data_IF_389896171201
#
_entry.id   IF_389896171201
#
_cell.length_a   1.000
_cell.length_b   1.000
_cell.length_c   1.000
_cell.angle_alpha   90.00
_cell.angle_beta   90.00
_cell.angle_gamma   90.00
#
_symmetry.space_group_name_H-M   'P 1'
#
loop_
_entity.id
_entity.type
_entity.pdbx_description
1 polymer ?
#
# COMPACT_ATOMS: atom_id res chain seq x y z
N UNK A 1 29.37 19.19 -6.01
CA UNK A 1 28.44 19.75 -5.93
C UNK A 1 27.50 20.37 -7.28
N UNK A 2 27.01 19.45 -8.00
CA UNK A 2 26.45 19.89 -8.90
C UNK A 2 25.21 21.19 -8.39
N UNK A 3 25.66 22.41 -9.40
CA UNK A 3 24.71 23.92 -9.02
C UNK A 3 23.42 23.48 -9.38
N UNK A 4 22.08 23.74 -8.52
CA UNK A 4 20.68 23.57 -8.63
C UNK A 4 20.67 24.96 -10.07
N UNK A 5 20.09 24.70 -11.41
CA UNK A 5 19.72 25.43 -12.13
C UNK A 5 18.38 26.29 -11.82
N UNK A 6 18.52 27.34 -12.00
CA UNK A 6 17.37 28.20 -11.67
C UNK A 6 15.93 27.86 -12.02
N UNK A 7 16.06 27.07 -13.00
CA UNK A 7 14.28 25.91 -13.06
C UNK A 7 14.16 25.15 -12.69
N UNK A 8 14.81 24.22 -11.81
CA UNK A 8 14.98 23.45 -10.66
C UNK A 8 14.34 23.70 -9.35
N UNK A 9 14.85 25.09 -8.90
CA UNK A 9 14.22 25.55 -7.73
C UNK A 9 12.31 25.31 -7.12
N UNK A 10 11.65 25.78 -8.52
CA UNK A 10 10.39 26.23 -8.53
C UNK A 10 9.42 24.66 -8.33
N UNK A 11 10.42 23.42 -9.25
CA UNK A 11 10.07 22.02 -8.83
C UNK A 11 10.38 21.53 -7.65
N UNK A 12 11.69 22.04 -7.04
CA UNK A 12 11.65 21.11 -5.42
C UNK A 12 11.02 22.08 -4.60
N UNK A 13 10.74 23.05 -4.52
CA UNK A 13 9.28 23.56 -3.56
C UNK A 13 8.14 22.63 -4.29
N UNK A 14 7.88 22.94 -5.04
CA UNK A 14 6.45 21.83 -5.37
C UNK A 14 6.64 20.43 -4.62
N UNK A 15 7.92 19.97 -4.78
CA UNK A 15 7.96 18.39 -4.59
C UNK A 15 7.91 18.58 -2.60
N UNK A 16 8.61 19.16 -1.94
CA UNK A 16 8.55 19.22 -1.20
C UNK A 16 7.67 20.01 0.05
N UNK A 17 6.73 21.00 -0.94
CA UNK A 17 5.98 21.59 -0.01
C UNK A 17 4.86 20.94 0.89
N UNK A 18 3.93 19.88 -0.39
CA UNK A 18 2.95 18.82 0.62
C UNK A 18 4.04 18.11 1.38
N UNK A 19 4.93 17.79 1.25
CA UNK A 19 5.79 17.17 2.81
C UNK A 19 5.85 18.06 4.18
N UNK A 20 6.30 19.22 3.57
CA UNK A 20 6.50 19.69 4.71
C UNK A 20 5.23 20.44 5.53
N UNK A 21 4.17 20.68 4.35
CA UNK A 21 3.06 21.02 4.70
C UNK A 21 2.38 19.81 5.81
N UNK A 22 2.31 18.91 5.37
CA UNK A 22 2.14 17.27 6.36
C UNK A 22 2.83 17.50 7.42
N UNK A 23 3.97 17.57 7.28
CA UNK A 23 4.16 17.61 8.56
C UNK A 23 4.37 18.78 9.71
N UNK A 24 3.94 19.53 9.24
CA UNK A 24 3.39 20.63 10.39
C UNK A 24 2.03 20.69 10.63
N UNK A 25 1.29 19.89 9.69
CA UNK A 25 -0.28 19.66 10.08
C UNK A 25 -0.42 18.19 11.31
N UNK A 26 0.62 17.38 10.90
CA UNK A 26 0.75 16.35 11.88
C UNK A 26 1.21 17.03 13.22
N UNK A 27 2.13 17.91 13.37
CA UNK A 27 3.03 18.46 14.71
C UNK A 27 1.96 19.60 15.05
N UNK A 28 1.44 20.32 14.39
CA UNK A 28 0.24 21.20 15.01
C UNK A 28 -1.16 20.53 15.72
N UNK A 29 -1.76 19.28 14.70
CA UNK A 29 -3.00 19.08 15.23
C UNK A 29 -2.96 16.90 15.41
N UNK A 30 -1.64 16.60 15.36
CA UNK A 30 -1.80 16.01 15.89
C UNK A 30 -1.81 15.52 17.84
N UNK A 31 -3.21 14.96 18.43
CA UNK A 31 -3.67 15.06 19.71
C UNK A 31 -2.78 13.34 20.50
N UNK A 32 -2.22 13.91 21.29
CA UNK A 32 -1.63 12.45 22.46
C UNK A 32 -3.02 11.98 23.02
N UNK A 33 -3.82 11.14 22.51
CA UNK A 33 -4.89 10.39 22.68
C UNK A 33 -5.66 9.74 21.67
N UNK A 34 -5.37 8.45 22.37
CA UNK A 34 -6.09 6.94 21.74
C UNK A 34 -7.26 7.13 21.11
N UNK A 35 -7.75 6.88 19.66
CA UNK A 35 -8.83 7.21 19.71
C UNK A 35 -9.39 5.90 18.64
N UNK A 36 -10.59 5.64 19.01
CA UNK A 36 -11.55 4.62 18.55
C UNK A 36 -10.43 2.78 18.73
N UNK A 37 -9.98 2.00 17.31
CA UNK A 37 -9.47 0.79 17.54
C UNK A 37 -7.96 0.85 18.24
N UNK A 38 -7.60 1.88 18.79
CA UNK A 38 -6.50 2.36 19.18
C UNK A 38 -6.71 2.13 20.46
N UNK A 39 -7.71 2.39 21.28
CA UNK A 39 -8.09 1.87 22.93
C UNK A 39 -7.65 0.39 23.31
N UNK A 40 -7.86 -0.65 22.38
CA UNK A 40 -6.76 -2.01 22.47
C UNK A 40 -6.01 -2.01 22.59
N UNK A 41 -4.98 -0.86 22.82
CA UNK A 41 -3.61 -1.02 22.18
C UNK A 41 -3.24 -0.93 24.20
N UNK A 42 -3.79 0.03 24.82
CA UNK A 42 -3.95 -0.19 26.46
C UNK A 42 -3.93 -1.41 27.23
N UNK A 43 -4.61 -2.35 26.51
CA UNK A 43 -4.97 -3.77 27.14
C UNK A 43 -3.54 -4.43 27.00
N UNK A 44 -3.51 -4.16 25.94
CA UNK A 44 -1.53 -5.21 25.48
C UNK A 44 -0.77 -4.59 26.43
N UNK A 45 -0.78 -2.89 26.39
CA UNK A 45 0.61 -2.71 27.73
C UNK A 45 -0.13 -3.12 28.89
N UNK A 46 -0.85 -3.13 29.09
CA UNK A 46 -1.18 -3.35 30.79
C UNK A 46 -0.44 -4.86 30.68
N UNK A 47 -1.21 -6.06 30.30
CA UNK A 47 -0.66 -6.85 29.83
C UNK A 47 0.91 -6.95 29.98
N UNK A 48 2.20 -6.40 29.23
CA UNK A 48 3.62 -5.99 28.93
C UNK A 48 3.96 -5.50 30.78
N UNK A 49 2.94 -4.60 31.07
CA UNK A 49 3.45 -4.45 32.42
C UNK A 49 3.34 -5.09 33.74
N UNK A 50 2.72 -5.69 33.18
CA UNK A 50 2.17 -7.44 34.56
C UNK A 50 3.11 -8.21 34.33
N UNK A 51 4.13 -8.51 33.06
CA UNK A 51 5.18 -9.23 33.18
C UNK A 51 4.31 -10.64 32.19
N UNK A 52 3.05 -10.36 31.63
CA UNK A 52 2.42 -11.29 31.39
C UNK A 52 2.06 -11.77 29.67
N UNK A 53 3.23 -10.57 28.50
CA UNK A 53 2.44 -10.36 27.10
C UNK A 53 3.23 -12.07 26.80
N UNK A 54 2.65 -12.83 26.07
CA UNK A 54 2.63 -13.87 25.44
C UNK A 54 2.78 -13.77 23.62
N UNK A 55 3.24 -14.19 23.18
CA UNK A 55 3.71 -14.58 21.50
C UNK A 55 2.50 -15.04 21.09
N UNK A 56 1.19 -15.29 21.65
CA UNK A 56 -0.34 -15.49 21.24
C UNK A 56 -0.54 -14.09 21.40
N UNK A 57 -0.47 -13.20 22.13
CA UNK A 57 -0.81 -11.93 22.42
C UNK A 57 -0.85 -11.08 20.81
N UNK A 58 0.61 -11.50 20.67
CA UNK A 58 1.31 -10.51 19.32
C UNK A 58 0.50 -11.29 18.39
N UNK A 59 0.49 -12.45 17.96
CA UNK A 59 -0.48 -12.84 16.86
C UNK A 59 -1.78 -12.90 17.09
N UNK A 60 -2.52 -12.68 18.30
CA UNK A 60 -3.76 -12.55 18.12
C UNK A 60 -4.50 -11.94 17.29
N UNK A 61 -6.07 -12.34 16.50
CA UNK A 61 -6.59 -11.74 15.63
C UNK A 61 -7.32 -10.36 16.76
N UNK A 62 -6.88 -9.21 15.68
CA UNK A 62 -8.17 -8.00 16.29
C UNK A 62 -9.03 -8.04 15.17
N UNK A 63 -10.34 -7.57 15.37
CA UNK A 63 -11.66 -7.26 14.36
C UNK A 63 -11.11 -8.52 12.94
N UNK A 64 -10.51 -8.16 11.82
CA UNK A 64 -10.38 -8.86 10.72
C UNK A 64 -9.39 -8.95 10.21
N UNK A 65 -8.61 -8.97 11.14
CA UNK A 65 -6.80 -8.57 11.30
C UNK A 65 -5.83 -9.14 12.08
N UNK A 66 -4.57 -9.75 11.53
CA UNK A 66 -3.80 -10.41 12.42
C UNK A 66 -2.75 -9.07 12.28
N UNK A 67 -2.39 -8.24 13.18
CA UNK A 67 -1.67 -6.96 13.07
C UNK A 67 0.05 -7.38 13.94
N UNK A 68 0.46 -8.17 13.85
CA UNK A 68 1.93 -8.71 14.45
C UNK A 68 2.82 -7.42 14.26
N UNK A 69 3.24 -7.25 12.89
CA UNK A 69 4.52 -6.36 12.88
C UNK A 69 3.94 -5.05 13.11
N UNK A 70 2.88 -4.64 12.68
CA UNK A 70 2.43 -3.44 13.75
C UNK A 70 2.54 -3.20 14.87
N UNK A 71 1.80 -4.59 16.27
CA UNK A 71 2.25 -4.55 17.17
C UNK A 71 3.79 -4.56 17.63
N UNK A 72 4.70 -5.25 17.15
CA UNK A 72 6.21 -4.90 17.95
C UNK A 72 7.05 -3.28 17.29
N UNK A 73 6.06 -2.57 16.42
CA UNK A 73 5.97 -1.09 15.94
C UNK A 73 5.61 -0.62 17.40
N UNK A 74 4.08 -0.49 17.39
CA UNK A 74 3.48 0.04 18.95
C UNK A 74 3.84 -0.15 20.31
N UNK A 75 4.61 -1.10 20.22
CA UNK A 75 5.29 -1.31 21.32
C UNK A 75 6.61 -0.98 21.56
N UNK A 76 7.40 -0.90 20.55
CA UNK A 76 8.70 -0.52 20.35
C UNK A 76 8.75 1.39 20.70
N UNK A 77 7.71 1.85 20.09
CA UNK A 77 7.10 3.56 20.61
C UNK A 77 6.63 3.70 21.44
N UNK A 78 5.71 2.67 22.34
CA UNK A 78 5.32 2.83 23.70
C UNK A 78 6.60 3.09 24.55
N UNK A 79 7.54 2.02 24.91
CA UNK A 79 8.61 2.29 25.38
C UNK A 79 9.31 3.20 25.26
N UNK A 80 9.50 4.24 23.69
CA UNK A 80 10.59 5.15 23.79
C UNK A 80 9.75 6.41 24.42
N UNK A 81 8.32 6.45 24.16
CA UNK A 81 7.72 7.65 24.03
C UNK A 81 6.51 7.54 25.41
N UNK A 82 6.85 6.50 26.45
CA UNK A 82 5.60 6.17 27.49
C UNK A 82 4.49 6.54 26.17
N UNK A 83 4.38 5.84 25.51
CA UNK A 83 2.95 5.21 24.58
C UNK A 83 2.07 7.19 23.94
N UNK A 84 2.97 7.90 23.46
CA UNK A 84 2.76 8.87 22.68
C UNK A 84 2.26 8.84 21.52
N UNK A 85 0.95 8.90 21.47
CA UNK A 85 0.15 8.26 20.06
C UNK A 85 0.30 9.48 18.90
N UNK A 86 1.41 10.57 19.41
CA UNK A 86 1.97 11.38 18.35
C UNK A 86 3.30 10.74 17.26
N UNK A 87 3.61 9.60 17.93
CA UNK A 87 4.72 9.27 17.83
C UNK A 87 4.58 8.51 16.26
N UNK A 88 3.27 7.76 16.85
CA UNK A 88 2.60 7.10 15.60
C UNK A 88 2.41 7.53 14.33
N UNK A 89 1.58 8.92 14.89
CA UNK A 89 1.52 9.50 13.30
C UNK A 89 2.84 9.97 12.48
N UNK A 90 3.73 10.42 13.34
CA UNK A 90 4.95 10.63 12.94
C UNK A 90 5.60 9.19 12.16
N UNK A 91 5.25 7.85 12.43
CA UNK A 91 5.45 6.80 11.89
C UNK A 91 4.86 6.74 10.57
N UNK A 92 3.32 6.94 10.69
CA UNK A 92 2.82 6.94 9.37
C UNK A 92 3.11 8.02 8.07
N UNK A 93 3.56 9.40 8.53
CA UNK A 93 4.86 10.02 8.16
C UNK A 93 5.76 9.78 7.17
N UNK A 94 7.02 9.10 8.20
CA UNK A 94 7.66 8.36 7.86
C UNK A 94 7.38 6.76 6.77
N UNK A 95 6.66 6.69 7.09
CA UNK A 95 6.48 5.66 5.99
C UNK A 95 5.97 5.97 4.40
N UNK A 96 4.74 7.24 4.53
CA UNK A 96 4.64 7.72 3.63
C UNK A 96 5.80 8.27 2.38
N UNK A 97 6.53 8.96 3.69
CA UNK A 97 8.44 9.24 3.09
C UNK A 97 8.96 8.16 2.12
N UNK A 98 8.81 7.46 2.67
CA UNK A 98 9.44 6.07 1.72
C UNK A 98 8.07 5.53 0.76
N UNK A 99 7.19 5.89 0.88
CA UNK A 99 5.85 5.17 -0.26
C UNK A 99 6.82 6.35 -1.81
N UNK A 100 6.56 7.90 -1.32
CA UNK A 100 6.78 8.99 -2.29
C UNK A 100 8.56 8.44 -2.96
N UNK A 101 9.25 8.22 -1.90
CA UNK A 101 10.74 7.56 -2.25
C UNK A 101 10.79 6.63 -3.43
N UNK A 102 9.67 5.36 -3.02
CA UNK A 102 9.82 4.07 -3.59
C UNK A 102 8.94 4.37 -5.22
N UNK A 103 7.89 5.32 -5.14
CA UNK A 103 7.48 5.93 -6.32
C UNK A 103 8.98 6.81 -7.39
N UNK A 104 9.36 7.66 -6.81
CA UNK A 104 10.61 8.56 -7.28
C UNK A 104 11.32 7.06 -7.74
N UNK A 105 11.80 6.44 -7.12
CA UNK A 105 13.01 5.20 -8.03
C UNK A 105 11.61 4.25 -8.93
N UNK A 106 10.83 4.04 -8.82
CA UNK A 106 10.15 3.56 -9.95
C UNK A 106 10.18 4.33 -11.10
N UNK A 107 9.33 5.63 -10.81
CA UNK A 107 9.83 6.20 -12.19
C UNK A 107 11.09 6.43 -12.66
N UNK A 108 12.29 6.46 -12.18
CA UNK A 108 13.49 6.89 -12.74
C UNK A 108 14.06 5.04 -13.08
N UNK A 109 13.25 4.04 -12.97
CA UNK A 109 13.46 2.70 -13.66
C UNK A 109 12.75 2.74 -14.81
N UNK A 110 11.24 3.21 -14.76
CA UNK A 110 10.46 2.69 -16.02
C UNK A 110 10.00 3.92 -16.60
N UNK A 111 10.79 5.01 -16.46
CA UNK A 111 10.15 6.07 -17.32
C UNK A 111 11.37 6.99 -17.41
N UNK A 112 11.88 6.42 -19.24
CA UNK A 112 12.61 7.32 -19.83
C UNK A 112 12.94 8.55 -19.89
N UNK A 113 12.63 10.02 -19.45
CA UNK A 113 12.66 10.93 -19.69
C UNK A 113 13.48 11.87 -18.75
N UNK A 114 13.31 13.35 -19.43
CA UNK A 114 14.65 13.80 -18.88
C UNK A 114 14.24 14.31 -16.84
N UNK A 115 15.60 14.88 -16.14
CA UNK A 115 15.39 14.71 -14.67
C UNK A 115 14.41 15.87 -14.78
N UNK A 116 13.92 16.86 -15.40
CA UNK A 116 13.17 17.93 -15.33
C UNK A 116 11.22 17.15 -15.05
N UNK A 117 11.10 16.57 -16.06
CA UNK A 117 9.83 15.47 -16.08
C UNK A 117 10.24 14.33 -14.97
N UNK A 118 11.20 13.91 -14.97
CA UNK A 118 10.97 13.13 -13.94
C UNK A 118 10.53 13.76 -11.92
N UNK A 119 11.01 14.98 -11.87
CA UNK A 119 10.96 15.69 -10.91
C UNK A 119 9.55 16.39 -10.62
N UNK A 120 9.06 16.74 -12.10
CA UNK A 120 7.38 17.10 -11.80
C UNK A 120 6.46 15.88 -11.63
N UNK A 121 6.76 14.49 -12.52
CA UNK A 121 6.21 13.42 -11.77
C UNK A 121 5.90 13.34 -10.90
N UNK A 122 7.26 13.52 -9.39
CA UNK A 122 7.19 13.15 -8.05
C UNK A 122 6.42 14.44 -7.57
N UNK A 123 6.53 15.48 -8.16
CA UNK A 123 6.12 16.74 -7.43
C UNK A 123 4.16 16.86 -7.33
N UNK A 124 3.69 15.42 -8.74
CA UNK A 124 2.02 16.22 -8.56
C UNK A 124 1.72 14.43 -7.74
N UNK A 125 2.72 13.32 -8.16
CA UNK A 125 2.65 11.86 -6.65
C UNK A 125 2.75 12.64 -5.78
N UNK A 126 3.95 13.86 -5.34
CA UNK A 126 3.32 14.31 -4.18
C UNK A 126 2.37 14.84 -3.24
N UNK A 127 1.55 15.66 -4.04
CA UNK A 127 0.56 15.93 -3.77
C UNK A 127 -0.74 15.27 -3.73
N UNK A 128 -0.37 14.33 -4.58
CA UNK A 128 -1.51 13.30 -4.25
C UNK A 128 -1.10 12.20 -2.68
N UNK A 129 0.04 11.76 -3.13
CA UNK A 129 0.36 11.35 -1.50
C UNK A 129 0.40 11.89 0.10
N UNK A 130 0.84 13.08 -0.37
CA UNK A 130 0.45 13.87 0.88
C UNK A 130 -0.94 14.86 1.03
N UNK A 131 -1.65 14.48 0.45
CA UNK A 131 -2.88 15.13 0.43
C UNK A 131 -3.48 14.84 1.85
N UNK A 132 -3.91 16.19 2.07
CA UNK A 132 -4.29 16.93 3.55
C UNK A 132 -6.05 16.28 3.71
N UNK A 133 -6.78 15.73 2.06
CA UNK A 133 -7.98 15.25 1.71
C UNK A 133 -8.32 13.70 2.59
N UNK A 134 -6.82 12.96 3.24
CA UNK A 134 -7.04 12.00 3.70
C UNK A 134 -6.62 12.45 5.38
N UNK A 135 -6.82 13.15 5.70
CA UNK A 135 -6.92 14.11 6.99
C UNK A 135 -6.92 12.98 8.18
N UNK A 136 -8.17 12.12 8.34
CA UNK A 136 -8.51 11.05 9.45
C UNK A 136 -7.31 10.15 9.44
N UNK A 137 -6.67 9.66 8.20
CA UNK A 137 -5.45 8.60 7.99
C UNK A 137 -4.48 9.12 8.37
N UNK A 138 -4.05 10.37 8.38
CA UNK A 138 -3.16 10.91 9.17
C UNK A 138 -2.98 11.28 10.37
N UNK A 139 -3.78 11.88 11.29
CA UNK A 139 -4.33 11.94 12.67
C UNK A 139 -4.37 10.45 13.30
N UNK A 140 -4.77 9.41 12.69
CA UNK A 140 -5.26 8.44 13.74
C UNK A 140 -3.68 7.21 13.37
N UNK A 141 -3.23 7.57 14.57
CA UNK A 141 -1.83 6.94 14.79
C UNK A 141 -2.00 5.25 14.19
N UNK A 142 -3.16 4.52 14.75
CA UNK A 142 -3.08 3.13 13.99
C UNK A 142 -2.95 2.75 12.72
N UNK A 143 -3.26 3.49 11.65
CA UNK A 143 -3.35 3.34 10.68
C UNK A 143 -1.78 2.85 10.04
N UNK A 144 -0.47 3.35 10.92
CA UNK A 144 0.45 2.40 10.77
C UNK A 144 0.19 0.88 9.76
N UNK A 145 -0.99 0.38 10.35
CA UNK A 145 -1.29 -1.08 9.73
C UNK A 145 -1.51 -0.74 8.15
N UNK A 146 -2.45 -0.03 7.71
CA UNK A 146 -2.94 -0.35 6.33
C UNK A 146 -1.49 0.52 5.69
N UNK A 147 -0.46 1.57 5.87
CA UNK A 147 0.60 2.06 5.20
C UNK A 147 1.86 0.94 5.31
N UNK A 148 2.13 0.11 5.82
CA UNK A 148 2.91 -0.81 5.49
C UNK A 148 2.87 -1.46 4.54
N UNK A 149 1.35 -2.26 4.32
CA UNK A 149 1.37 -2.89 2.99
C UNK A 149 1.72 -1.95 1.77
N UNK A 150 1.43 -0.45 1.39
CA UNK A 150 1.78 -0.08 0.71
C UNK A 150 2.99 0.07 0.60
N UNK A 151 3.51 0.48 1.24
CA UNK A 151 5.35 0.16 1.40
C UNK A 151 5.83 -1.00 1.30
N UNK A 152 5.61 -2.21 1.34
CA UNK A 152 6.16 -3.48 0.91
C UNK A 152 5.73 -3.70 -0.41
N UNK A 153 4.41 -3.10 -0.97
CA UNK A 153 4.13 -3.58 -2.39
C UNK A 153 5.01 -2.78 -3.20
N UNK A 154 5.13 -1.85 -3.02
CA UNK A 154 6.16 -0.20 -3.68
C UNK A 154 7.68 -0.83 -3.84
N UNK A 155 7.69 -1.09 -2.32
CA UNK A 155 9.11 -1.74 -2.32
C UNK A 155 9.46 -2.91 -3.08
N UNK A 156 8.65 -4.33 -3.16
CA UNK A 156 8.62 -5.38 -3.97
C UNK A 156 8.89 -4.67 -5.62
N UNK A 157 8.39 -3.89 -5.77
CA UNK A 157 7.75 -3.67 -7.52
C UNK A 157 9.05 -2.47 -7.64
N UNK A 158 9.90 -1.65 -6.85
CA UNK A 158 11.23 -1.48 -7.01
C UNK A 158 12.45 -2.50 -7.23
N UNK A 159 12.44 -3.43 -5.96
CA UNK A 159 13.42 -4.77 -6.23
C UNK A 159 13.03 -5.67 -7.22
N UNK A 160 12.07 -6.07 -8.12
CA UNK A 160 11.63 -6.42 -8.97
C UNK A 160 12.73 -5.99 -10.48
N UNK A 161 12.34 -4.65 -10.27
CA UNK A 161 13.28 -3.61 -11.46
C UNK A 161 14.30 -3.55 -11.09
N UNK A 162 15.45 -3.50 -9.98
CA UNK A 162 16.80 -3.95 -9.59
C UNK A 162 17.54 -4.72 -10.50
N UNK A 163 18.98 -4.66 -10.62
CA UNK A 163 19.76 -5.99 -11.37
C UNK A 163 20.35 -7.02 -9.94
N UNK A 164 19.06 -7.33 -9.25
CA UNK A 164 19.33 -8.05 -8.34
C UNK A 164 19.39 -9.80 -8.95
N UNK A 165 19.93 -10.30 -8.36
CA UNK A 165 19.62 -11.89 -8.77
C UNK A 165 17.93 -12.44 -8.59
N UNK A 166 17.68 -13.62 -9.86
CA UNK A 166 15.99 -13.07 -9.13
C UNK A 166 15.74 -14.39 -7.89
N UNK A 167 16.27 -14.86 -7.60
CA UNK A 167 16.50 -15.49 -6.12
C UNK A 167 16.36 -14.77 -5.09
N UNK A 168 17.34 -13.58 -5.00
CA UNK A 168 17.09 -12.54 -4.28
C UNK A 168 16.13 -11.72 -4.28
N UNK A 169 15.38 -11.73 -5.62
CA UNK A 169 14.15 -10.86 -5.69
C UNK A 169 13.08 -11.41 -5.11
N UNK A 170 12.87 -12.92 -5.36
CA UNK A 170 12.02 -13.41 -4.60
C UNK A 170 11.66 -13.63 -3.30
N UNK A 171 12.74 -13.88 -2.73
CA UNK A 171 12.89 -14.26 -1.31
C UNK A 171 12.63 -12.68 -0.58
N UNK A 172 13.23 -11.11 -0.84
CA UNK A 172 12.97 -10.41 -0.40
C UNK A 172 11.68 -9.97 -0.90
N UNK A 173 10.72 -10.35 -1.99
CA UNK A 173 9.55 -10.00 -1.77
C UNK A 173 8.34 -11.17 -1.21
N UNK A 174 9.16 -11.88 -0.44
CA UNK A 174 8.16 -13.18 -0.11
C UNK A 174 8.37 -12.63 1.55
N UNK A 175 9.27 -12.56 1.86
CA UNK A 175 9.34 -11.65 3.23
C UNK A 175 8.38 -10.19 3.06
N UNK A 176 8.25 -9.32 2.57
CA UNK A 176 7.65 -8.29 2.03
C UNK A 176 5.99 -8.26 2.13
N UNK A 177 5.60 -9.78 1.39
CA UNK A 177 4.61 -10.12 1.36
C UNK A 177 3.64 -10.66 2.86
N UNK A 178 4.74 -11.25 3.36
CA UNK A 178 4.33 -11.97 4.19
C UNK A 178 4.40 -10.38 5.58
N UNK A 179 5.69 -10.03 5.75
CA UNK A 179 5.25 -8.61 6.27
C UNK A 179 3.55 -7.65 6.07
N UNK A 180 3.19 -8.14 4.92
CA UNK A 180 1.92 -7.37 4.52
C UNK A 180 1.05 -8.24 4.96
N UNK A 181 0.83 -9.14 4.80
CA UNK A 181 -0.40 -10.08 5.50
C UNK A 181 -0.53 -10.17 6.71
N UNK A 182 0.69 -9.89 7.56
CA UNK A 182 0.85 -9.82 9.17
C UNK A 182 0.37 -8.06 9.55
N UNK A 183 0.32 -7.39 8.75
CA UNK A 183 0.10 -6.12 9.08
C UNK A 183 -1.68 -5.79 8.89
N UNK A 184 -2.00 -6.09 7.71
CA UNK A 184 -3.76 -6.28 7.48
C UNK A 184 -3.91 -6.62 6.72
N UNK A 185 -5.51 -7.11 6.33
CA UNK A 185 -5.69 -8.34 5.88
C UNK A 185 -5.58 -7.95 4.23
N UNK A 186 -5.57 -6.53 3.51
CA UNK A 186 -5.43 -6.30 2.44
C UNK A 186 -4.34 -6.48 1.81
N UNK A 187 -3.06 -6.51 2.72
CA UNK A 187 -1.96 -6.74 2.49
C UNK A 187 -1.60 -8.61 1.82
N UNK A 188 -2.67 -9.37 1.83
CA UNK A 188 -2.72 -10.53 1.15
C UNK A 188 -2.84 -10.44 -0.42
N UNK A 189 -3.49 -9.25 -0.58
CA UNK A 189 -3.25 -8.99 -2.22
C UNK A 189 -1.60 -9.19 -2.73
N UNK A 190 -1.08 -8.31 -1.84
CA UNK A 190 -0.08 -8.17 -2.36
C UNK A 190 1.11 -9.55 -2.94
N UNK A 191 0.67 -11.24 -2.47
CA UNK A 191 1.28 -12.72 -3.07
C UNK A 191 0.36 -12.35 -4.45
N UNK A 192 -0.82 -11.77 -5.04
CA UNK A 192 -1.08 -12.04 -6.26
C UNK A 192 -1.20 -11.11 -7.32
N UNK A 193 -0.46 -9.97 -6.61
CA UNK A 193 -0.08 -8.78 -7.69
C UNK A 193 1.53 -8.96 -8.06
N UNK A 194 2.37 -9.08 -6.77
CA UNK A 194 3.91 -9.16 -6.75
C UNK A 194 4.35 -10.34 -7.62
N UNK A 195 3.88 -11.36 -7.80
CA UNK A 195 4.30 -13.26 -7.65
C UNK A 195 4.41 -12.99 -9.56
N UNK A 196 3.37 -12.72 -9.94
CA UNK A 196 3.46 -12.49 -11.70
C UNK A 196 3.51 -11.23 -11.95
N UNK A 197 3.96 -10.36 -11.47
CA UNK A 197 4.97 -9.26 -12.08
C UNK A 197 5.94 -9.53 -12.19
N UNK A 198 6.61 -9.61 -11.25
CA UNK A 198 7.95 -10.39 -10.96
C UNK A 198 8.26 -11.17 -12.10
N UNK A 199 7.17 -12.61 -12.46
CA UNK A 199 7.67 -13.67 -13.37
C UNK A 199 7.50 -13.24 -14.56
N UNK A 200 6.58 -12.20 -14.77
CA UNK A 200 6.50 -11.06 -16.18
C UNK A 200 8.07 -10.45 -16.19
N UNK A 201 8.14 -9.68 -15.27
CA UNK A 201 9.78 -8.95 -15.31
C UNK A 201 10.73 -9.62 -15.43
N UNK A 202 10.81 -10.83 -15.18
CA UNK A 202 11.90 -11.80 -15.10
C UNK A 202 12.13 -12.68 -16.28
N UNK A 203 10.81 -12.36 -17.51
CA UNK A 203 10.39 -13.07 -18.62
C UNK A 203 11.12 -11.80 -19.81
N UNK A 204 11.62 -12.69 -20.98
CA UNK A 204 11.70 -11.99 -22.70
C UNK A 204 10.52 -11.95 -22.94
N UNK A 205 9.57 -12.94 -22.89
CA UNK A 205 8.55 -12.99 -23.73
C UNK A 205 7.12 -13.50 -22.89
N UNK A 206 6.07 -13.39 -23.44
CA UNK A 206 4.58 -13.88 -22.18
C UNK A 206 5.00 -15.42 -22.09
N UNK A 207 5.31 -16.29 -23.32
CA UNK A 207 5.76 -17.91 -22.85
C UNK A 207 6.19 -18.21 -22.17
N UNK A 208 7.80 -17.29 -21.69
CA UNK A 208 8.67 -17.65 -21.07
C UNK A 208 8.29 -17.15 -19.46
N UNK A 209 7.01 -16.93 -19.22
CA UNK A 209 6.44 -16.82 -17.91
C UNK A 209 6.40 -18.13 -17.59
N UNK A 210 5.68 -18.68 -18.49
CA UNK A 210 4.82 -20.35 -17.97
C UNK A 210 5.73 -21.35 -18.11
N UNK A 211 6.91 -21.55 -19.07
CA UNK A 211 7.55 -22.04 -19.14
C UNK A 211 8.93 -22.03 -18.63
N UNK A 212 9.61 -20.73 -17.95
CA UNK A 212 10.91 -20.49 -17.21
C UNK A 212 10.40 -20.00 -15.95
N UNK A 213 9.82 -19.19 -16.02
CA UNK A 213 9.21 -18.35 -14.60
C UNK A 213 8.38 -19.11 -13.98
N UNK A 214 7.28 -19.86 -14.34
CA UNK A 214 6.38 -20.36 -13.55
C UNK A 214 6.87 -20.98 -12.14
N UNK A 215 7.86 -21.14 -11.71
CA UNK A 215 8.01 -21.30 -10.27
C UNK A 215 7.63 -20.45 -9.66
N UNK A 216 8.08 -19.08 -10.10
CA UNK A 216 8.11 -18.10 -9.15
C UNK A 216 6.63 -18.00 -8.66
N UNK A 217 5.50 -18.08 -9.64
CA UNK A 217 4.20 -17.66 -9.38
C UNK A 217 3.40 -19.38 -8.38
N UNK A 218 4.27 -20.33 -8.50
CA UNK A 218 4.09 -21.15 -7.74
C UNK A 218 4.46 -21.53 -6.48
N UNK A 219 6.08 -20.54 -5.96
CA UNK A 219 6.33 -20.24 -5.46
C UNK A 219 5.46 -19.23 -4.53
N UNK A 220 4.84 -18.23 -5.17
CA UNK A 220 4.28 -17.41 -4.27
C UNK A 220 2.84 -17.58 -3.86
N UNK A 221 2.33 -18.75 -4.81
CA UNK A 221 0.88 -18.88 -4.02
C UNK A 221 1.43 -20.53 -3.07
N UNK A 222 2.30 -20.74 -2.64
CA UNK A 222 2.67 -21.57 -2.09
C UNK A 222 2.86 -20.74 -0.66
N UNK A 223 3.40 -19.50 -0.74
CA UNK A 223 3.89 -18.58 0.09
C UNK A 223 2.56 -17.94 0.72
N UNK A 224 1.41 -17.67 -0.17
CA UNK A 224 -0.08 -17.16 0.36
C UNK A 224 -0.63 -18.29 0.84
N UNK A 225 -0.41 -19.79 -0.29
CA UNK A 225 -1.27 -20.51 1.24
C UNK A 225 -1.21 -20.71 2.48
N UNK A 226 0.46 -20.55 2.86
CA UNK A 226 0.89 -20.74 3.84
C UNK A 226 0.83 -20.10 4.62
N UNK A 227 0.80 -18.63 4.80
CA UNK A 227 0.90 -17.49 5.13
C UNK A 227 -0.41 -17.23 5.41
N UNK A 228 -1.60 -17.75 4.64
CA UNK A 228 -3.01 -17.67 4.86
C UNK A 228 -3.33 -18.63 5.98
N UNK A 229 -3.24 -20.24 5.72
CA UNK A 229 -3.38 -21.07 6.82
C UNK A 229 -2.86 -20.75 8.07
N UNK A 230 -1.66 -20.07 8.25
CA UNK A 230 -1.25 -19.25 9.62
C UNK A 230 -1.86 -17.77 10.11
N UNK A 231 -2.73 -17.47 8.88
CA UNK A 231 -3.08 -16.20 9.29
C UNK A 231 -5.00 -16.67 9.96
N UNK A 232 -5.33 -17.81 9.50
CA UNK A 232 -6.81 -18.09 9.21
C UNK A 232 -6.83 -19.08 10.88
N UNK A 233 -5.89 -19.51 11.23
CA UNK A 233 -5.32 -20.73 12.18
C UNK A 233 -6.35 -20.08 13.56
N UNK A 234 -7.72 -20.38 13.80
CA UNK A 234 -8.56 -19.97 15.02
C UNK A 234 -9.27 -18.42 14.83
N UNK A 235 -8.94 -17.94 13.62
CA UNK A 235 -10.04 -16.96 12.99
C UNK A 235 -11.40 -17.36 13.23
N UNK A 236 -11.76 -16.27 13.81
CA UNK A 236 -13.16 -16.10 14.44
C UNK A 236 -14.26 -15.03 13.21
N UNK A 237 -14.88 -15.36 12.29
CA UNK A 237 -15.46 -13.93 11.84
C UNK A 237 -16.00 -13.61 12.66
N UNK A 238 -16.44 -12.06 12.43
CA UNK A 238 -16.49 -10.80 13.85
C UNK A 238 -18.21 -10.74 13.44
N UNK A 239 -19.13 -10.78 14.31
CA UNK A 239 -20.28 -11.46 13.96
C UNK A 239 -21.15 -10.21 13.44
N UNK A 240 -20.85 -9.32 13.33
CA UNK A 240 -21.52 -7.80 12.88
C UNK A 240 -21.21 -7.77 11.07
N UNK A 241 -20.52 -9.00 10.89
CA UNK A 241 -20.19 -8.77 9.45
C UNK A 241 -21.14 -9.04 8.34
N UNK A 242 -21.73 -8.39 7.36
CA UNK A 242 -22.28 -9.59 6.41
C UNK A 242 -21.77 -10.74 5.74
N UNK A 243 -22.41 -11.35 5.11
CA UNK A 243 -22.67 -12.99 4.62
C UNK A 243 -21.70 -12.17 3.53
N UNK A 244 -20.58 -13.17 3.56
CA UNK A 244 -19.71 -13.26 2.17
C UNK A 244 -20.27 -13.31 0.80
N UNK A 245 -21.70 -13.67 0.58
CA UNK A 245 -22.65 -13.98 -0.66
C UNK A 245 -23.57 -12.37 -0.27
N UNK A 246 -23.30 -11.29 0.38
CA UNK A 246 -24.37 -10.46 0.31
C UNK A 246 -24.12 -9.76 -0.92
N UNK A 247 -22.84 -9.29 -1.47
CA UNK A 247 -22.34 -8.56 -2.82
C UNK A 247 -23.04 -9.26 -4.22
N UNK A 248 -23.36 -10.05 -3.98
CA UNK A 248 -23.83 -11.05 -4.84
C UNK A 248 -25.57 -11.13 -4.78
N UNK A 249 -26.27 -11.04 -3.52
CA UNK A 249 -27.31 -10.71 -3.02
C UNK A 249 -27.97 -9.46 -3.94
N UNK A 250 -27.28 -8.75 -3.34
CA UNK A 250 -27.61 -7.44 -3.78
C UNK A 250 -26.27 -6.49 -4.93
N UNK A 251 -26.69 -6.91 -5.99
CA UNK A 251 -25.42 -6.48 -7.06
C UNK A 251 -25.14 -5.18 -7.77
N UNK A 252 -27.01 -4.18 -7.37
CA UNK A 252 -27.19 -2.98 -7.84
C UNK A 252 -26.26 -2.29 -6.70
N UNK A 253 -26.49 -2.62 -5.35
CA UNK A 253 -26.16 -1.66 -4.31
C UNK A 253 -24.72 -1.48 -3.93
N UNK A 254 -24.03 -3.17 -4.44
CA UNK A 254 -22.61 -3.68 -4.99
C UNK A 254 -22.15 -2.60 -5.42
N UNK A 255 -22.57 -2.42 -7.07
CA UNK A 255 -22.25 -1.54 -8.02
C UNK A 255 -21.92 -0.11 -7.32
N UNK A 256 -23.47 0.44 -6.90
CA UNK A 256 -23.25 1.86 -6.74
C UNK A 256 -22.67 1.86 -5.36
N UNK A 257 -22.11 1.27 -4.23
CA UNK A 257 -20.86 1.63 -3.24
C UNK A 257 -19.72 1.11 -3.93
N UNK A 258 -19.27 0.04 -4.64
CA UNK A 258 -18.22 0.41 -5.71
C UNK A 258 -17.78 1.84 -6.63
N UNK A 259 -18.92 2.61 -7.22
CA UNK A 259 -18.53 3.92 -7.89
C UNK A 259 -18.30 4.59 -7.11
N UNK A 260 -19.09 5.00 -5.56
CA UNK A 260 -19.48 6.24 -4.73
C UNK A 260 -18.04 5.74 -4.20
N UNK A 261 -17.64 4.42 -3.81
CA UNK A 261 -16.12 4.20 -2.57
C UNK A 261 -15.10 4.89 -3.63
N UNK A 262 -14.53 4.63 -4.76
CA UNK A 262 -13.86 4.76 -6.15
C UNK A 262 -13.96 6.26 -6.33
N UNK A 263 -15.22 7.02 -6.56
CA UNK A 263 -14.89 8.15 -6.63
C UNK A 263 -15.09 9.35 -5.43
N UNK A 264 -15.05 8.73 -3.89
CA UNK A 264 -15.10 9.33 -2.98
C UNK A 264 -14.54 10.71 -2.54
N UNK A 265 -12.85 10.42 -2.62
CA UNK A 265 -11.79 11.94 -3.03
C UNK A 265 -12.15 12.31 -3.73
N UNK A 266 -12.76 12.76 -4.86
CA UNK A 266 -13.25 13.31 -5.59
C UNK A 266 -14.26 14.22 -5.15
N UNK A 267 -15.35 13.58 -4.83
CA UNK A 267 -17.06 13.49 -4.35
C UNK A 267 -17.70 14.81 -3.51
N UNK A 268 -16.49 15.14 -2.55
CA UNK A 268 -16.56 16.16 -1.62
C UNK A 268 -17.73 15.59 -0.61
N UNK A 269 -17.60 14.93 -0.37
CA UNK A 269 -18.75 14.20 0.95
C UNK A 269 -20.03 13.99 0.50
N UNK A 270 -20.32 14.24 -0.78
CA UNK A 270 -21.59 14.10 -1.68
C UNK A 270 -22.13 12.57 -2.67
N UNK A 271 -22.91 11.77 -2.63
CA UNK A 271 -23.00 10.75 -2.67
C UNK A 271 -23.20 10.73 -4.14
N UNK A 272 -23.98 11.11 -4.74
CA UNK A 272 -24.18 11.52 -6.36
C UNK A 272 -23.03 11.94 -7.01
N UNK A 273 -22.53 12.72 -6.64
CA UNK A 273 -21.41 13.16 -7.37
C UNK A 273 -20.03 12.31 -7.28
N UNK A 274 -19.76 11.38 -5.90
CA UNK A 274 -19.01 10.49 -6.05
C UNK A 274 -19.03 8.94 -6.86
N UNK A 275 -20.52 8.79 -6.88
CA UNK A 275 -20.81 7.96 -7.70
C UNK A 275 -20.61 8.41 -9.14
N UNK A 276 -20.91 9.42 -9.45
CA UNK A 276 -20.75 10.06 -11.14
C UNK A 276 -19.27 10.00 -11.51
N UNK A 277 -18.46 10.44 -10.43
CA UNK A 277 -16.90 10.48 -10.30
C UNK A 277 -16.27 9.19 -10.89
N UNK A 278 -16.13 8.38 -9.95
CA UNK A 278 -16.02 6.80 -9.39
C UNK A 278 -16.62 5.84 -11.15
N UNK A 279 -17.41 6.24 -11.59
CA UNK A 279 -18.25 5.79 -12.61
C UNK A 279 -17.13 6.25 -13.89
N UNK A 280 -16.80 7.80 -14.46
CA UNK A 280 -16.23 7.97 -15.02
C UNK A 280 -14.75 7.75 -15.09
N UNK A 281 -14.23 7.68 -13.50
CA UNK A 281 -13.06 6.74 -13.19
C UNK A 281 -12.67 5.60 -13.67
N UNK A 282 -14.01 4.82 -13.10
CA UNK A 282 -13.78 3.16 -14.21
C UNK A 282 -13.91 3.28 -15.21
N UNK A 283 -14.96 3.67 -15.58
CA UNK A 283 -15.22 4.01 -17.49
C UNK A 283 -13.66 4.23 -18.11
N UNK A 284 -12.99 5.19 -18.06
CA UNK A 284 -11.85 5.41 -17.95
C UNK A 284 -10.46 4.71 -17.61
N UNK A 285 -10.91 3.64 -16.81
CA UNK A 285 -9.96 2.61 -16.46
C UNK A 285 -10.10 1.26 -17.34
N UNK A 286 -11.77 0.92 -17.47
CA UNK A 286 -11.90 -0.49 -18.36
C UNK A 286 -11.14 0.09 -19.99
N UNK A 287 -11.46 1.65 -20.67
CA UNK A 287 -10.71 2.09 -21.67
C UNK A 287 -9.45 2.05 -22.07
N UNK A 288 -8.65 2.45 -20.76
CA UNK A 288 -6.82 2.16 -20.80
C UNK A 288 -7.05 0.62 -20.37
N UNK A 289 -7.65 -0.17 -19.97
CA UNK A 289 -7.09 -1.26 -19.71
C UNK A 289 -7.18 -2.14 -21.24
N UNK A 290 -8.49 -2.20 -21.80
CA UNK A 290 -8.99 -2.61 -23.32
C UNK A 290 -7.80 -1.94 -24.32
N UNK A 291 -7.63 -1.12 -24.41
CA UNK A 291 -6.79 -0.20 -24.86
C UNK A 291 -5.08 -1.11 -25.00
N UNK A 292 -4.45 -0.85 -23.06
CA UNK A 292 -3.69 -1.62 -22.89
C UNK A 292 -3.26 -2.90 -23.30
N UNK A 293 -4.15 -4.14 -23.07
CA UNK A 293 -4.61 -5.54 -23.89
C UNK A 293 -4.21 -5.58 -24.79
N UNK A 294 -4.58 -4.78 -25.96
CA UNK A 294 -4.37 -4.72 -27.50
C UNK A 294 -2.67 -4.40 -27.76
N UNK A 295 -2.01 -3.37 -26.99
CA UNK A 295 -0.95 -3.14 -26.76
C UNK A 295 0.19 -4.11 -26.53
N UNK A 296 -0.36 -4.80 -25.45
CA UNK A 296 0.85 -6.28 -24.86
C UNK A 296 0.44 -7.06 -25.98
N UNK A 297 -0.13 -7.23 -26.24
CA UNK A 297 0.21 -8.41 -27.73
C UNK A 297 1.53 -7.97 -28.57
N UNK A 298 1.19 -7.06 -29.04
CA UNK A 298 2.07 -6.44 -29.95
C UNK A 298 3.15 -5.78 -29.05
N UNK A 299 3.20 -5.83 -28.19
CA UNK A 299 4.98 -5.05 -27.30
C UNK A 299 4.87 -4.97 -25.99
N UNK A 300 5.58 -6.22 -25.72
CA UNK A 300 5.69 -6.79 -24.33
C UNK A 300 7.14 -5.98 -23.86
N UNK A 301 7.24 -5.12 -24.47
CA UNK A 301 8.73 -4.30 -23.63
C UNK A 301 8.11 -2.83 -22.85
N UNK A 302 6.16 -3.23 -23.62
CA UNK A 302 5.78 -2.07 -23.01
C UNK A 302 5.18 -2.74 -21.83
N UNK A 303 4.58 -4.09 -21.87
CA UNK A 303 3.82 -4.27 -20.71
C UNK A 303 5.40 -4.51 -19.28
N UNK A 304 6.68 -4.12 -19.53
CA UNK A 304 7.91 -4.20 -18.76
C UNK A 304 7.24 -3.00 -17.95
N UNK A 305 7.29 -2.02 -18.66
CA UNK A 305 7.55 -0.53 -17.79
C UNK A 305 6.27 -0.07 -17.31
N UNK A 306 5.30 -1.18 -17.84
CA UNK A 306 3.85 -0.61 -17.14
C UNK A 306 3.63 -1.35 -16.26
N UNK A 307 3.65 -2.46 -16.10
CA UNK A 307 3.32 -3.44 -14.86
C UNK A 307 3.37 -3.01 -13.71
N UNK A 308 4.60 -2.36 -12.90
CA UNK A 308 4.44 -1.67 -11.68
C UNK A 308 3.74 -0.64 -11.32
N UNK A 309 3.09 -0.43 -12.56
CA UNK A 309 2.24 0.97 -12.53
C UNK A 309 0.85 0.13 -12.32
N UNK A 310 0.46 -0.68 -13.29
CA UNK A 310 -1.03 -1.49 -13.08
C UNK A 310 -1.16 -1.88 -11.66
N UNK A 311 -0.06 -2.28 -10.74
CA UNK A 311 -0.14 -2.93 -9.49
C UNK A 311 -0.59 -1.78 -8.61
N UNK A 312 0.12 -0.83 -9.00
CA UNK A 312 -0.37 0.30 -7.72
C UNK A 312 -1.44 0.80 -7.67
N UNK A 313 -2.12 1.12 -9.15
CA UNK A 313 -3.07 1.30 -9.66
C UNK A 313 -4.51 0.69 -9.01
N UNK A 314 -4.36 -1.15 -8.50
CA UNK A 314 -5.41 -1.75 -7.61
C UNK A 314 -4.99 -1.73 -6.29
N UNK A 315 -4.63 -1.04 -5.29
CA UNK A 315 -4.54 -1.04 -4.37
C UNK A 315 -5.53 0.43 -3.68
N UNK A 316 -6.07 1.36 -4.62
CA UNK A 316 -7.00 2.43 -4.57
C UNK A 316 -8.26 2.13 -4.42
#
# INVERSE_FOLDING_TARGET
MQQFNRRQIPILCLIFLPVLFMGICILKYGVNFPFSDQWPLAVMFEKIYAGNLSFSDLFAQFHESRKFFPRLIFIGLAFLTNWDVRSEMLVIFVLTCVVSFNIYCLNRLTVRASLVTQLLLLAISNLLIFSPAQYENWLWGIQIVVYIPIVCLTGCLVIAQKKLSLRTKFIICFCLCTVSTFSYANGMLNWVLVFPALAILASGKFEEVFTKNIWIIIGGLLGLVANAAAYFYDYQKPDKHPSFLSAIAHPVETIHYFLAFLGAPLGFENLTVATIVGGLVFGFWLFLGWKFFWLVKTDFLLLHRLIGWLIIKNLF
#
